data_IF_349369882713
#
_entry.id   IF_349369882713
#
_cell.length_a   1.000
_cell.length_b   1.000
_cell.length_c   1.000
_cell.angle_alpha   90.00
_cell.angle_beta   90.00
_cell.angle_gamma   90.00
#
_symmetry.space_group_name_H-M   'P 1'
#
loop_
_entity.id
_entity.type
_entity.pdbx_description
1 polymer ?
#
# COMPACT_ATOMS: atom_id res chain seq x y z
N UNK A 1 5.97 20.56 0.60
CA UNK A 1 6.27 19.25 0.18
C UNK A 1 5.64 17.94 -0.43
N UNK A 2 4.96 18.04 -1.34
CA UNK A 2 3.54 16.95 -1.35
C UNK A 2 4.54 15.58 -1.74
N UNK A 3 4.19 14.29 -0.47
CA UNK A 3 5.24 13.18 -0.92
C UNK A 3 4.65 12.58 -1.89
N UNK A 4 4.51 12.14 -3.09
CA UNK A 4 4.17 11.31 -3.99
C UNK A 4 4.73 9.61 -3.86
N UNK A 5 3.27 8.94 -3.28
CA UNK A 5 3.86 7.85 -3.30
C UNK A 5 3.71 7.26 -4.77
N UNK A 6 4.74 6.91 -5.15
CA UNK A 6 4.93 5.80 -6.50
C UNK A 6 5.32 4.64 -6.29
N UNK A 7 4.93 3.74 -7.48
CA UNK A 7 5.35 2.26 -7.46
C UNK A 7 7.01 1.90 -7.37
N UNK A 8 7.39 2.59 -6.93
CA UNK A 8 9.61 2.55 -6.67
C UNK A 8 9.35 2.02 -5.05
N UNK A 9 8.35 3.22 -4.44
CA UNK A 9 8.26 2.86 -2.65
C UNK A 9 7.42 1.69 -2.23
N UNK A 10 6.72 1.68 -2.88
CA UNK A 10 5.78 0.46 -2.55
C UNK A 10 6.64 -1.03 -2.57
N UNK A 11 7.41 -0.54 -4.36
CA UNK A 11 8.35 -1.58 -4.23
C UNK A 11 9.46 -2.04 -3.31
N UNK A 12 9.62 -0.75 -3.22
CA UNK A 12 10.63 -1.10 -2.25
C UNK A 12 10.62 -1.44 -0.68
N UNK A 13 9.28 -0.91 -0.25
CA UNK A 13 8.97 -1.59 1.12
C UNK A 13 8.31 -2.90 1.01
N UNK A 14 7.49 -3.39 0.01
CA UNK A 14 7.16 -4.67 -0.28
C UNK A 14 8.12 -5.76 -0.34
N UNK A 15 9.16 -5.51 -1.30
CA UNK A 15 10.46 -5.97 -1.19
C UNK A 15 10.83 -6.75 -0.39
N UNK A 16 11.01 -6.00 0.92
CA UNK A 16 11.35 -6.54 2.19
C UNK A 16 10.58 -7.82 2.56
N UNK A 17 9.45 -7.98 2.40
CA UNK A 17 8.62 -9.25 2.72
C UNK A 17 9.09 -10.20 1.37
N UNK A 18 8.93 -10.12 0.52
CA UNK A 18 9.11 -10.79 -0.53
C UNK A 18 9.04 -10.27 -1.76
N UNK A 19 8.64 -11.02 -2.51
CA UNK A 19 8.84 -11.14 -4.18
C UNK A 19 7.46 -10.47 -4.54
N UNK A 20 7.16 -9.09 -5.69
CA UNK A 20 6.23 -8.33 -6.09
C UNK A 20 5.93 -9.14 -7.19
N UNK A 21 4.98 -9.88 -7.63
CA UNK A 21 4.54 -9.51 -9.16
C UNK A 21 4.17 -8.60 -9.79
N UNK A 22 3.51 -7.59 -9.58
CA UNK A 22 2.59 -6.60 -9.72
C UNK A 22 2.40 -5.47 -8.71
N UNK A 23 2.40 -4.41 -9.18
CA UNK A 23 1.95 -3.24 -8.70
C UNK A 23 1.26 -2.24 -9.75
N UNK A 24 0.31 -1.86 -9.04
CA UNK A 24 -0.96 -1.02 -9.71
C UNK A 24 -1.06 0.18 -8.85
N UNK A 25 -1.08 1.68 -9.17
CA UNK A 25 -1.62 2.65 -8.41
C UNK A 25 -2.82 2.77 -9.07
N UNK A 26 -3.43 3.62 -8.10
CA UNK A 26 -4.42 4.10 -9.05
C UNK A 26 -5.99 5.44 -8.10
N UNK A 27 -5.83 6.69 -8.73
CA UNK A 27 -6.69 6.88 -7.41
C UNK A 27 -8.59 7.13 -7.72
N UNK A 28 -8.73 6.87 -6.67
CA UNK A 28 -10.48 6.84 -6.53
C UNK A 28 -11.01 7.00 -5.03
N UNK A 29 -12.22 7.99 -5.48
CA UNK A 29 -12.84 9.02 -4.81
C UNK A 29 -11.68 9.31 -4.08
N UNK A 30 -11.45 10.52 -4.81
CA UNK A 30 -10.34 11.57 -4.38
C UNK A 30 -8.60 10.91 -3.19
N UNK A 31 -9.18 9.73 -2.98
CA UNK A 31 -7.86 8.64 -2.27
C UNK A 31 -6.87 8.04 -3.39
N UNK A 32 -5.80 8.33 -2.59
CA UNK A 32 -4.67 7.50 -3.60
C UNK A 32 -4.54 5.66 -3.19
N UNK A 33 -5.05 4.89 -4.07
CA UNK A 33 -5.34 3.59 -4.10
C UNK A 33 -3.83 2.80 -4.58
N UNK A 34 -2.95 1.56 -3.93
CA UNK A 34 -2.61 0.84 -5.06
C UNK A 34 -2.97 -0.58 -4.72
N UNK A 35 -2.61 -1.47 -5.39
CA UNK A 35 -2.92 -2.73 -5.76
C UNK A 35 -1.65 -3.42 -5.85
N UNK A 36 -1.04 -4.63 -4.83
CA UNK A 36 -0.02 -5.17 -4.67
C UNK A 36 -0.56 -6.52 -5.01
N UNK A 37 0.27 -7.22 -5.76
CA UNK A 37 0.24 -8.56 -6.25
C UNK A 37 1.60 -9.30 -6.09
N UNK A 38 1.34 -10.59 -4.73
CA UNK A 38 2.46 -11.52 -4.81
C UNK A 38 1.64 -13.00 -5.29
N UNK A 39 3.13 -13.54 -5.23
CA UNK A 39 2.87 -15.19 -5.78
C UNK A 39 2.90 -16.02 -4.46
N UNK A 40 2.79 -15.45 -3.38
CA UNK A 40 2.51 -16.21 -2.33
C UNK A 40 1.40 -15.58 -0.99
N UNK A 41 0.49 -15.99 -0.48
CA UNK A 41 -0.42 -15.61 0.03
C UNK A 41 0.51 -15.13 1.87
N UNK A 42 1.11 -16.38 2.09
CA UNK A 42 1.75 -16.15 3.15
C UNK A 42 2.46 -14.87 3.34
N UNK A 43 3.28 -14.51 2.10
CA UNK A 43 4.32 -12.85 2.61
C UNK A 43 3.15 -11.81 2.25
N UNK A 44 1.98 -12.10 1.46
CA UNK A 44 1.42 -10.83 1.38
C UNK A 44 0.40 -10.63 2.69
N UNK A 45 0.15 -12.00 3.77
CA UNK A 45 0.00 -11.86 4.74
C UNK A 45 1.03 -11.31 5.95
N UNK A 46 1.88 -11.56 6.17
CA UNK A 46 3.22 -10.60 6.80
C UNK A 46 3.16 -9.54 6.67
N UNK A 47 3.24 -8.84 5.20
CA UNK A 47 3.55 -7.88 4.91
C UNK A 47 2.07 -6.73 5.29
N UNK A 48 1.22 -7.01 4.63
CA UNK A 48 -0.20 -6.35 5.46
C UNK A 48 -0.26 -6.55 7.43
N UNK A 49 0.33 -7.48 8.07
CA UNK A 49 0.08 -7.40 9.29
C UNK A 49 1.02 -6.30 9.68
N UNK A 50 2.67 -6.22 8.54
CA UNK A 50 3.00 -5.40 9.40
C UNK A 50 3.35 -4.03 8.83
N UNK A 51 2.58 -4.36 8.03
CA UNK A 51 2.24 -2.81 7.71
C UNK A 51 0.91 -1.88 7.43
N UNK A 52 -0.36 -2.56 7.76
CA UNK A 52 -1.32 -2.19 8.23
C UNK A 52 -1.18 -1.34 9.75
N UNK A 53 -1.61 0.18 9.56
CA UNK A 53 -1.71 0.61 10.86
C UNK A 53 -0.11 1.71 10.98
N UNK A 54 0.26 1.28 9.93
CA UNK A 54 1.79 2.10 9.74
C UNK A 54 1.75 3.35 9.00
N UNK A 55 2.31 4.35 10.08
CA UNK A 55 2.48 5.68 9.43
C UNK A 55 3.65 6.02 8.13
N UNK A 56 3.74 5.74 7.11
CA UNK A 56 4.91 6.50 6.31
C UNK A 56 5.51 7.52 6.82
N UNK A 57 5.43 8.34 7.53
CA UNK A 57 5.46 9.44 7.73
C UNK A 57 5.10 9.91 9.21
N UNK A 58 6.48 10.59 9.51
CA UNK A 58 7.10 10.58 10.99
C UNK A 58 6.09 11.97 11.53
N UNK A 59 4.86 11.94 12.06
CA UNK A 59 3.64 13.12 12.36
C UNK A 59 2.78 12.50 11.97
N UNK A 60 2.03 10.84 12.09
CA UNK A 60 0.81 9.84 12.24
C UNK A 60 -0.06 10.62 10.83
N UNK A 61 0.21 11.22 9.97
CA UNK A 61 -0.34 11.09 9.00
C UNK A 61 -0.04 9.87 7.96
N UNK A 62 -0.81 9.87 6.83
CA UNK A 62 -0.35 9.00 5.79
C UNK A 62 -0.86 7.59 6.47
N UNK A 63 -1.65 7.17 6.92
CA UNK A 63 -1.64 5.54 7.74
C UNK A 63 -2.01 4.97 6.32
N UNK A 64 -1.04 3.87 6.03
CA UNK A 64 -1.50 2.83 5.03
C UNK A 64 -2.73 1.97 5.97
N UNK A 65 -3.36 1.91 5.36
CA UNK A 65 -4.73 0.55 5.28
C UNK A 65 -4.29 -0.23 4.04
N UNK A 66 -4.26 -1.45 4.58
CA UNK A 66 -4.24 -2.93 3.73
C UNK A 66 -5.60 -4.11 3.76
N UNK A 67 -6.05 -4.25 2.50
CA UNK A 67 -7.18 -5.22 2.70
C UNK A 67 -7.18 -5.83 2.25
N UNK A 68 -7.29 -7.35 1.85
CA UNK A 68 -7.29 -8.79 1.27
C UNK A 68 -8.36 -8.14 0.09
N UNK A 69 -8.59 -8.48 -1.00
CA UNK A 69 -9.24 -8.43 -2.46
C UNK A 69 -9.49 -9.93 -2.22
N UNK A 70 -11.08 -10.18 -2.39
CA UNK A 70 -12.08 -11.31 -2.56
C UNK A 70 -11.52 -12.01 -3.47
N UNK A 71 -10.67 -11.63 -4.46
CA UNK A 71 -10.26 -12.32 -5.83
C UNK A 71 -9.18 -13.36 -5.45
N UNK A 72 -9.07 -14.76 -5.67
CA UNK A 72 -8.40 -15.87 -5.98
C UNK A 72 -6.80 -15.39 -6.33
N UNK A 73 -6.91 -13.95 -6.96
CA UNK A 73 -5.58 -12.94 -7.10
C UNK A 73 -5.43 -12.25 -6.29
N UNK A 74 -4.73 -12.62 -5.47
CA UNK A 74 -4.24 -12.14 -4.05
C UNK A 74 -4.26 -10.59 -4.62
N UNK A 75 -4.46 -9.52 -4.19
CA UNK A 75 -4.39 -7.97 -4.43
C UNK A 75 -4.57 -7.57 -3.23
N UNK A 76 -3.28 -7.26 -2.76
CA UNK A 76 -3.25 -6.19 -1.66
C UNK A 76 -3.28 -4.76 -1.60
N UNK A 77 -4.83 -4.06 -1.27
CA UNK A 77 -5.48 -3.13 -1.33
C UNK A 77 -4.89 -2.25 -0.74
N UNK A 78 -3.77 -1.26 -1.11
CA UNK A 78 -3.46 -0.24 0.31
C UNK A 78 -4.21 0.90 -0.19
N UNK A 79 -4.41 1.77 1.06
CA UNK A 79 -5.12 2.99 0.49
C UNK A 79 -3.85 4.25 1.05
N UNK A 80 -3.57 4.57 0.32
CA UNK A 80 -2.83 5.96 0.83
C UNK A 80 -3.62 7.13 1.14
N UNK A 81 -3.90 7.35 2.07
CA UNK A 81 -4.71 8.43 2.85
C UNK A 81 -3.52 9.74 2.48
N UNK A 82 -3.38 10.38 0.95
CA UNK A 82 -3.49 11.98 0.46
C UNK A 82 -3.88 12.79 2.01
N UNK A 83 -3.47 12.97 2.82
CA UNK A 83 -4.19 14.36 3.48
C UNK A 83 -4.15 15.73 2.77
N UNK A 84 -5.07 15.56 1.85
CA UNK A 84 -5.08 17.08 1.53
C UNK A 84 -5.00 18.16 2.34
N UNK A 85 -4.16 18.55 2.52
CA UNK A 85 -4.16 19.67 3.14
C UNK A 85 -4.98 21.27 2.69
N UNK A 86 -6.53 20.79 3.03
CA UNK A 86 -7.50 21.97 2.69
C UNK A 86 -7.50 23.01 4.19
N UNK A 87 -6.43 23.26 4.20
CA UNK A 87 -6.87 24.70 5.16
C UNK A 87 -5.09 25.49 5.16
#
# INVERSE_FOLDING_TARGET
MQYAVTVDVLHTVFSGFGNVQKIAIFEKNGGTQALIQYPDVATAAVAKETLEGHCIYDGGYCKLHLSYSRHTDLNVKVYICALELMS
#
